data_IF_029139835467
#
_entry.id   IF_029139835467
#
_cell.length_a   1.000
_cell.length_b   1.000
_cell.length_c   1.000
_cell.angle_alpha   90.00
_cell.angle_beta   90.00
_cell.angle_gamma   90.00
#
_symmetry.space_group_name_H-M   'P 1'
#
loop_
_entity.id
_entity.type
_entity.pdbx_description
1 polymer ?
#
# COMPACT_ATOMS: atom_id res chain seq x y z
N UNK A 1 22.83 4.00 1.59
CA UNK A 1 21.80 4.09 0.90
C UNK A 1 20.64 4.09 2.09
N UNK A 2 19.76 5.33 2.05
CA UNK A 2 18.19 5.58 2.64
C UNK A 2 17.86 4.39 2.30
N UNK A 3 16.56 3.94 2.87
CA UNK A 3 15.90 2.97 2.77
C UNK A 3 14.42 3.46 3.70
N UNK A 4 13.44 2.79 3.39
CA UNK A 4 11.96 2.72 3.76
C UNK A 4 11.36 1.20 3.88
N UNK A 5 11.35 0.90 5.33
CA UNK A 5 10.46 -0.12 5.61
C UNK A 5 9.02 -0.29 5.98
N UNK A 6 8.06 -0.68 4.59
CA UNK A 6 6.72 -0.61 4.49
C UNK A 6 6.26 -1.74 5.62
N UNK A 7 6.95 -2.29 6.06
CA UNK A 7 6.55 -3.48 6.62
C UNK A 7 6.06 -3.22 8.65
N UNK A 8 7.05 -1.55 8.58
CA UNK A 8 6.93 -1.56 10.11
C UNK A 8 6.57 -0.28 10.19
N UNK A 9 5.51 0.35 9.43
CA UNK A 9 4.80 1.50 9.39
C UNK A 9 3.96 1.26 10.82
N UNK A 10 4.13 2.79 11.64
CA UNK A 10 3.59 3.08 12.93
C UNK A 10 2.06 4.22 12.54
N UNK A 11 1.34 3.82 13.05
CA UNK A 11 -0.25 4.14 12.71
C UNK A 11 -0.78 4.33 14.08
N UNK A 12 -0.99 5.90 14.43
CA UNK A 12 -2.00 6.09 15.35
C UNK A 12 -3.44 5.65 15.01
N UNK A 13 -4.46 5.09 15.85
CA UNK A 13 -6.09 4.31 16.06
C UNK A 13 -6.49 5.53 16.46
N UNK A 14 -8.12 5.19 15.96
CA UNK A 14 -8.98 6.39 16.74
C UNK A 14 -8.96 6.46 17.74
N UNK A 15 -8.65 5.25 18.50
CA UNK A 15 -8.60 5.30 20.23
C UNK A 15 -7.09 6.29 20.97
N UNK A 16 -6.10 6.81 20.23
CA UNK A 16 -5.04 7.28 20.33
C UNK A 16 -3.72 6.10 20.16
N UNK A 17 -4.28 5.20 20.77
CA UNK A 17 -2.92 3.78 20.85
C UNK A 17 -2.42 3.53 19.35
N UNK A 18 -1.00 3.40 19.72
CA UNK A 18 0.09 3.54 18.42
C UNK A 18 0.02 1.99 18.30
N UNK A 19 -0.28 1.32 16.85
CA UNK A 19 -0.04 -0.25 16.34
C UNK A 19 1.17 0.13 15.67
N UNK A 20 1.87 -0.92 14.80
CA UNK A 20 2.35 -0.93 13.81
C UNK A 20 1.81 -1.88 12.87
N UNK A 21 1.96 -1.39 11.47
CA UNK A 21 0.79 -2.37 10.31
C UNK A 21 1.97 -2.35 9.37
N UNK A 22 1.54 -3.91 8.95
CA UNK A 22 2.37 -3.91 7.12
C UNK A 22 1.71 -3.59 6.37
N UNK A 23 1.94 -2.40 5.64
CA UNK A 23 1.45 -1.91 4.74
C UNK A 23 1.89 -2.14 2.65
N UNK A 24 3.61 -3.23 3.04
CA UNK A 24 4.14 -3.51 1.71
C UNK A 24 2.80 -4.25 0.69
N UNK A 25 2.63 -5.26 1.21
CA UNK A 25 1.80 -5.75 0.24
C UNK A 25 0.54 -5.49 0.24
N UNK A 26 -0.32 -4.61 0.70
CA UNK A 26 -1.02 -3.79 0.07
C UNK A 26 -0.64 -2.60 -0.92
N UNK A 27 0.72 -2.03 -0.71
CA UNK A 27 0.58 -0.88 -1.52
C UNK A 27 1.03 -1.28 -2.97
N UNK A 28 1.99 -2.54 -3.23
CA UNK A 28 2.31 -3.46 -3.98
C UNK A 28 1.17 -3.92 -4.64
N UNK A 29 -0.16 -4.38 -4.18
CA UNK A 29 -1.04 -4.55 -4.81
C UNK A 29 -1.70 -3.31 -5.70
N UNK A 30 -1.44 -2.52 -4.88
CA UNK A 30 -2.93 -1.53 -5.28
C UNK A 30 -1.72 -1.03 -6.84
N UNK A 31 -0.10 -0.66 -6.26
CA UNK A 31 0.46 -0.05 -7.96
C UNK A 31 0.31 -0.80 -8.59
N UNK A 32 0.26 -2.59 -8.78
CA UNK A 32 0.24 -3.22 -9.59
C UNK A 32 -1.56 -3.44 -10.49
N UNK A 33 -2.31 -3.36 -9.07
CA UNK A 33 -3.54 -3.09 -10.44
C UNK A 33 -4.08 -2.15 -11.00
N UNK A 34 -3.59 -0.90 -10.35
CA UNK A 34 -4.12 0.60 -10.70
C UNK A 34 -3.02 1.15 -12.19
N UNK A 35 -1.90 0.63 -11.72
CA UNK A 35 -0.67 1.23 -13.24
C UNK A 35 -0.69 0.91 -14.04
N UNK A 36 -0.44 1.16 -15.60
CA UNK A 36 -0.53 0.82 -17.24
C UNK A 36 1.42 1.19 -17.45
N UNK A 37 2.04 1.19 -16.36
CA UNK A 37 3.17 1.56 -16.62
C UNK A 37 4.32 0.21 -16.47
N UNK A 38 4.88 -0.26 -17.01
CA UNK A 38 5.94 -0.98 -16.95
C UNK A 38 6.68 -0.91 -15.98
N UNK A 39 7.16 -0.25 -15.29
CA UNK A 39 8.48 0.42 -14.53
C UNK A 39 7.55 0.37 -12.79
N UNK A 40 6.31 1.08 -13.04
CA UNK A 40 5.62 1.18 -11.93
C UNK A 40 5.21 -0.76 -11.35
N UNK A 41 4.78 -1.94 -12.57
CA UNK A 41 4.39 -2.72 -12.20
C UNK A 41 5.51 -3.72 -11.80
N UNK A 42 6.92 -3.49 -12.10
CA UNK A 42 7.97 -3.83 -11.52
C UNK A 42 8.60 -4.09 -10.29
N UNK A 43 8.20 -2.48 -9.96
CA UNK A 43 8.23 -1.98 -9.10
C UNK A 43 7.23 -2.59 -8.08
N UNK A 44 6.01 -2.36 -8.29
CA UNK A 44 5.20 -3.31 -6.92
C UNK A 44 5.32 -4.86 -7.01
N UNK A 45 5.88 -5.28 -7.97
CA UNK A 45 6.42 -6.89 -7.71
C UNK A 45 7.40 -6.97 -6.80
N UNK A 46 8.55 -6.15 -7.04
CA UNK A 46 9.48 -5.89 -5.75
C UNK A 46 9.28 -5.72 -4.67
N UNK A 47 8.15 -4.55 -4.73
CA UNK A 47 7.81 -4.68 -3.06
C UNK A 47 6.88 -5.60 -2.82
N UNK A 48 6.46 -5.99 -3.01
CA UNK A 48 5.37 -7.56 -2.58
C UNK A 48 6.61 -8.35 -1.91
N UNK A 49 7.80 -8.53 -2.72
CA UNK A 49 8.75 -9.69 -2.53
C UNK A 49 9.46 -9.41 -1.37
N UNK A 50 10.15 -7.89 -0.88
CA UNK A 50 10.85 -7.03 0.19
C UNK A 50 9.84 -5.81 0.14
N UNK A 51 9.50 -6.05 1.26
CA UNK A 51 9.40 -4.52 1.97
C UNK A 51 9.72 -3.56 2.67
N UNK A 52 11.40 -3.64 2.36
CA UNK A 52 12.37 -2.38 2.54
C UNK A 52 12.78 -2.29 0.60
N UNK A 53 12.21 -1.15 0.66
CA UNK A 53 13.32 -0.13 -0.53
C UNK A 53 13.70 1.05 -0.51
N UNK A 54 14.54 1.54 -1.63
CA UNK A 54 15.19 2.13 -1.92
C UNK A 54 14.39 3.94 -2.01
N UNK A 55 15.42 4.65 -0.44
CA UNK A 55 14.61 6.10 -0.76
C UNK A 55 15.03 6.67 -1.95
N UNK A 56 14.77 6.80 -3.20
CA UNK A 56 14.56 7.31 -4.16
C UNK A 56 13.35 8.49 -4.39
N UNK A 57 13.43 10.04 -4.94
CA UNK A 57 12.56 10.40 -4.98
C UNK A 57 11.27 10.01 -5.93
N UNK A 58 11.45 9.41 -7.35
CA UNK A 58 10.68 8.43 -7.82
C UNK A 58 9.73 7.31 -7.00
N UNK A 59 10.49 6.55 -5.88
CA UNK A 59 9.99 5.25 -4.88
C UNK A 59 8.84 6.54 -4.10
N UNK A 60 9.45 7.30 -3.43
CA UNK A 60 8.64 8.23 -2.68
C UNK A 60 7.38 9.11 -3.33
N UNK A 61 7.39 9.24 -4.12
CA UNK A 61 6.47 10.21 -4.97
C UNK A 61 5.42 9.13 -5.54
N UNK A 62 5.48 8.38 -6.05
CA UNK A 62 4.81 6.81 -6.58
C UNK A 62 4.15 6.39 -5.60
N UNK A 63 4.80 6.14 -3.88
CA UNK A 63 4.00 5.42 -2.94
C UNK A 63 3.05 6.33 -2.33
N UNK A 64 3.51 7.62 -2.35
CA UNK A 64 2.90 8.99 -1.99
C UNK A 64 1.45 9.30 -2.81
N UNK A 65 1.66 9.10 -4.22
CA UNK A 65 -0.07 9.08 -4.73
C UNK A 65 -0.27 8.27 -5.18
N UNK A 66 -0.33 6.64 -4.83
CA UNK A 66 -1.17 5.69 -4.97
C UNK A 66 -1.62 5.59 -3.23
N UNK A 67 -0.96 5.75 -2.33
CA UNK A 67 -1.50 6.00 -0.89
C UNK A 67 -2.61 7.08 -0.84
N UNK A 68 -2.17 8.17 -1.53
CA UNK A 68 -3.28 9.42 -1.04
C UNK A 68 -4.47 8.77 -2.15
N UNK A 69 -4.43 8.21 -2.97
CA UNK A 69 -5.53 7.79 -4.06
C UNK A 69 -6.53 6.83 -3.81
N UNK A 70 -5.92 5.49 -3.21
CA UNK A 70 -6.45 4.37 -2.72
C UNK A 70 -6.46 3.73 -1.47
N UNK A 71 -5.60 4.49 -0.86
CA UNK A 71 -5.71 4.16 0.74
C UNK A 71 -6.94 4.22 1.54
N UNK A 72 -7.81 5.29 1.16
CA UNK A 72 -9.43 5.44 1.64
C UNK A 72 -10.44 4.26 0.58
N UNK A 73 -9.98 4.12 -1.10
CA UNK A 73 -10.32 3.13 -1.38
C UNK A 73 -10.11 1.78 -0.65
N UNK A 74 -9.30 1.13 -0.54
CA UNK A 74 -9.57 -0.23 0.45
C UNK A 74 -10.29 -0.42 1.18
N UNK A 75 -10.73 0.25 2.13
CA UNK A 75 -11.62 -0.03 3.20
C UNK A 75 -12.67 -0.08 2.47
N UNK A 76 -13.34 1.37 1.26
CA UNK A 76 -14.50 0.62 0.65
C UNK A 76 -14.32 -0.37 -0.09
N UNK A 77 -13.41 -1.14 -0.67
CA UNK A 77 -12.91 -2.23 -1.88
C UNK A 77 -13.34 -3.54 -0.89
N UNK A 78 -12.99 -3.43 0.33
CA UNK A 78 -13.08 -4.14 1.33
C UNK A 78 -14.55 -4.80 2.08
N UNK A 79 -15.07 -3.64 2.01
CA UNK A 79 -16.55 -3.48 2.28
C UNK A 79 -17.75 -3.99 1.73
N UNK A 80 -17.24 -3.41 0.27
CA UNK A 80 -18.06 -3.84 -0.73
C UNK A 80 -17.92 -5.30 -1.38
N UNK A 81 -16.76 -6.30 -1.13
CA UNK A 81 -16.66 -7.52 -1.01
C UNK A 81 -17.29 -7.83 0.45
N UNK A 82 -17.21 -7.77 1.53
CA UNK A 82 -17.83 -8.22 2.35
C UNK A 82 -19.55 -7.94 2.26
N UNK A 83 -19.95 -6.91 1.92
CA UNK A 83 -21.21 -6.01 1.24
C UNK A 83 -21.95 -7.71 0.29
N UNK A 84 -21.45 -7.85 -0.61
CA UNK A 84 -21.49 -9.04 -1.62
C UNK A 84 -21.25 -10.38 -1.14
N UNK A 85 -20.40 -10.44 -0.06
CA UNK A 85 -20.31 -12.03 -0.25
C UNK A 85 -21.48 -12.06 1.04
N UNK A 86 -22.23 -11.00 1.87
CA UNK A 86 -23.23 -11.25 2.74
C UNK A 86 -24.81 -11.65 1.71
N UNK A 87 -25.03 -10.76 0.66
CA UNK A 87 -25.96 -10.80 -0.15
C UNK A 87 -25.92 -12.16 -1.04
N UNK A 88 -25.13 -13.27 -0.69
CA UNK A 88 -25.31 -14.48 -1.24
C UNK A 88 -25.49 -16.02 -0.29
#
# INVERSE_FOLDING_TARGET
MKTIDLSKVEVTNIDKSKSVVDFSKTIAQVIFQNTQLIPEHNFALKLYENSVVEFTEDNVKMIREYAKRFFVAYAYLAIERLLKDADN
#
